data_IF_292832132709
#
_entry.id   IF_292832132709
#
_cell.length_a   1.000
_cell.length_b   1.000
_cell.length_c   1.000
_cell.angle_alpha   90.00
_cell.angle_beta   90.00
_cell.angle_gamma   90.00
#
_symmetry.space_group_name_H-M   'P 1'
#
loop_
_entity.id
_entity.type
_entity.pdbx_description
1 polymer ?
#
# COMPACT_ATOMS: atom_id res chain seq x y z
N UNK A 1 -5.85 19.93 -8.42
CA UNK A 1 -6.13 18.49 -9.53
C UNK A 1 -5.52 17.40 -9.97
N UNK A 2 -3.81 17.42 -9.95
CA UNK A 2 -2.88 16.68 -9.97
C UNK A 2 -2.71 16.01 -8.54
N UNK A 3 -2.87 16.16 -7.58
CA UNK A 3 -2.59 15.54 -6.44
C UNK A 3 -3.72 14.75 -6.51
N UNK A 4 -5.29 15.33 -6.37
CA UNK A 4 -6.38 14.11 -6.18
C UNK A 4 -6.04 13.43 -7.59
N UNK A 5 -5.54 13.30 -8.31
CA UNK A 5 -5.53 12.56 -9.64
C UNK A 5 -4.78 11.36 -9.16
N UNK A 6 -3.22 11.87 -9.29
CA UNK A 6 -1.77 10.89 -8.60
C UNK A 6 -3.11 10.12 -7.53
N UNK A 7 -3.22 10.62 -6.26
CA UNK A 7 -4.09 9.80 -5.68
C UNK A 7 -5.09 8.84 -6.23
N UNK A 8 -5.76 8.74 -7.09
CA UNK A 8 -6.49 7.64 -7.17
C UNK A 8 -6.29 6.94 -8.07
N UNK A 9 -4.97 6.95 -9.19
CA UNK A 9 -4.25 6.32 -9.55
C UNK A 9 -3.63 5.72 -8.95
N UNK A 10 -2.61 5.46 -7.78
CA UNK A 10 -2.01 5.16 -6.93
C UNK A 10 -2.83 4.20 -6.13
N UNK A 11 -4.03 4.39 -5.74
CA UNK A 11 -4.87 3.92 -5.03
C UNK A 11 -5.73 2.65 -5.58
N UNK A 12 -5.99 2.88 -6.87
CA UNK A 12 -6.51 2.47 -7.66
C UNK A 12 -5.21 1.00 -8.41
N UNK A 13 -4.50 1.30 -8.41
CA UNK A 13 -2.98 0.37 -8.50
C UNK A 13 -2.67 -0.47 -7.28
N UNK A 14 -3.26 0.00 -6.23
CA UNK A 14 -2.77 -0.88 -5.15
C UNK A 14 -3.84 -1.78 -4.86
N UNK A 15 -4.91 -1.22 -5.16
CA UNK A 15 -6.21 -2.19 -5.11
C UNK A 15 -6.00 -3.35 -6.47
N UNK A 16 -5.62 -2.55 -7.63
CA UNK A 16 -5.70 -3.87 -8.13
C UNK A 16 -4.18 -4.52 -7.78
N UNK A 17 -3.19 -4.60 -7.45
CA UNK A 17 -2.21 -5.76 -6.74
C UNK A 17 -3.11 -6.57 -5.89
N UNK A 18 -3.59 -6.02 -4.63
CA UNK A 18 -4.42 -6.80 -3.85
C UNK A 18 -5.59 -7.39 -4.36
N UNK A 19 -6.50 -7.46 -5.21
CA UNK A 19 -7.32 -8.51 -5.71
C UNK A 19 -6.26 -9.13 -6.61
N UNK A 20 -5.43 -9.05 -6.76
CA UNK A 20 -4.35 -10.06 -7.98
C UNK A 20 -4.24 -10.95 -7.01
N UNK A 21 -3.82 -10.79 -5.79
CA UNK A 21 -3.29 -11.60 -4.68
C UNK A 21 -4.26 -12.64 -4.34
N UNK A 22 -5.62 -12.06 -4.14
CA UNK A 22 -6.82 -12.79 -3.88
C UNK A 22 -7.20 -13.82 -5.31
N UNK A 23 -6.84 -13.51 -6.25
CA UNK A 23 -7.33 -14.18 -7.54
C UNK A 23 -5.96 -15.00 -7.61
N UNK A 24 -4.70 -14.61 -7.73
CA UNK A 24 -3.80 -15.92 -7.63
C UNK A 24 -3.68 -17.02 -6.31
N UNK A 25 -4.06 -16.85 -5.33
CA UNK A 25 -4.59 -17.54 -4.37
C UNK A 25 -5.62 -18.49 -4.84
N UNK A 26 -6.77 -18.15 -4.93
CA UNK A 26 -7.71 -18.57 -5.11
C UNK A 26 -7.40 -19.83 -6.46
N UNK A 27 -6.73 -19.52 -7.48
CA UNK A 27 -6.22 -20.23 -8.53
C UNK A 27 -5.13 -21.20 -8.09
N UNK A 28 -4.91 -20.94 -7.25
CA UNK A 28 -3.58 -21.88 -6.72
C UNK A 28 -3.71 -23.16 -6.10
N UNK A 29 -5.03 -22.99 -5.14
CA UNK A 29 -5.88 -23.58 -4.29
C UNK A 29 -7.02 -24.50 -5.17
N UNK A 30 -7.19 -23.80 -6.76
CA UNK A 30 -8.34 -24.59 -7.43
C UNK A 30 -9.45 -24.28 -6.56
N UNK A 31 -9.55 -23.01 -6.62
CA UNK A 31 -11.05 -22.58 -6.65
C UNK A 31 -11.62 -21.52 -7.55
N UNK A 32 -12.32 -22.10 -8.52
CA UNK A 32 -13.29 -21.08 -9.76
C UNK A 32 -13.33 -19.80 -9.28
N UNK A 33 -12.54 -18.91 -10.14
CA UNK A 33 -12.95 -17.28 -10.06
C UNK A 33 -13.49 -17.55 -11.20
N UNK A 34 -15.28 -16.58 -10.44
CA UNK A 34 -16.07 -16.43 -11.42
C UNK A 34 -15.86 -14.99 -12.43
N UNK A 35 -15.69 -13.89 -11.42
CA UNK A 35 -15.24 -12.36 -11.78
C UNK A 35 -13.86 -11.94 -11.37
N UNK A 36 -13.47 -10.84 -11.89
CA UNK A 36 -12.37 -10.32 -11.37
C UNK A 36 -12.44 -8.77 -11.96
N UNK A 37 -12.77 -8.08 -11.17
CA UNK A 37 -13.00 -6.59 -11.57
C UNK A 37 -12.01 -5.62 -11.40
N UNK A 38 -11.53 -4.67 -12.21
CA UNK A 38 -11.22 -3.40 -11.25
C UNK A 38 -12.02 -2.48 -11.51
N UNK A 39 -12.35 -1.57 -10.42
CA UNK A 39 -13.69 -0.50 -10.59
C UNK A 39 -14.87 -1.45 -9.77
N UNK A 40 -16.02 -0.98 -8.98
CA UNK A 40 -16.98 -0.69 -9.48
C UNK A 40 -18.09 -0.45 -10.20
N UNK A 41 -19.41 -1.00 -9.92
CA UNK A 41 -19.91 -0.66 -11.27
C UNK A 41 -20.64 0.37 -11.52
N UNK A 42 -20.55 0.91 -12.26
CA UNK A 42 -21.20 0.04 -13.75
C UNK A 42 -20.00 -0.34 -14.76
N UNK A 43 -20.15 -1.27 -15.54
CA UNK A 43 -19.37 -2.09 -15.90
C UNK A 43 -18.97 -1.52 -17.35
N UNK A 44 -17.39 -0.80 -17.53
CA UNK A 44 -17.11 -0.14 -18.65
C UNK A 44 -17.10 -1.24 -20.28
N UNK A 45 -16.08 -2.37 -19.66
CA UNK A 45 -15.22 -3.06 -20.52
C UNK A 45 -15.30 -4.64 -20.04
N UNK A 46 -16.07 -5.76 -20.17
CA UNK A 46 -16.08 -7.12 -19.99
C UNK A 46 -15.73 -7.91 -20.51
N UNK A 47 -15.02 -8.63 -20.56
CA UNK A 47 -14.51 -10.28 -21.60
C UNK A 47 -14.31 -11.62 -20.56
N UNK A 48 -15.04 -12.85 -20.71
CA UNK A 48 -14.98 -13.99 -20.67
C UNK A 48 -14.16 -14.73 -20.93
N UNK A 49 -12.86 -14.96 -20.17
CA UNK A 49 -11.58 -16.16 -20.51
C UNK A 49 -11.49 -17.49 -19.59
N UNK A 50 -11.86 -18.52 -20.27
CA UNK A 50 -12.54 -19.42 -19.29
C UNK A 50 -13.46 -19.48 -18.47
N UNK A 51 -13.25 -19.92 -17.33
CA UNK A 51 -14.75 -19.45 -16.11
C UNK A 51 -14.54 -18.57 -15.57
N UNK A 52 -13.89 -17.06 -15.73
CA UNK A 52 -13.33 -16.15 -15.21
C UNK A 52 -14.08 -14.81 -16.42
N UNK A 53 -14.53 -14.12 -15.60
CA UNK A 53 -15.40 -12.66 -16.70
C UNK A 53 -14.21 -11.74 -16.11
N UNK A 54 -13.48 -11.37 -16.59
CA UNK A 54 -12.37 -9.96 -16.53
C UNK A 54 -13.31 -8.51 -16.70
N UNK A 55 -13.39 -7.50 -16.12
CA UNK A 55 -14.31 -6.57 -15.60
C UNK A 55 -13.33 -5.15 -15.28
N UNK A 56 -13.42 -4.18 -16.47
CA UNK A 56 -13.04 -2.80 -15.67
C UNK A 56 -14.41 -1.62 -15.66
N UNK A 57 -14.53 -1.38 -14.68
CA UNK A 57 -15.81 -0.52 -14.30
C UNK A 57 -15.56 0.78 -13.89
N UNK A 58 -16.19 1.50 -14.31
CA UNK A 58 -16.22 3.11 -14.10
C UNK A 58 -15.78 3.88 -12.62
N UNK A 59 -15.56 3.24 -11.59
CA UNK A 59 -15.72 3.81 -10.01
C UNK A 59 -14.05 3.01 -9.86
N UNK A 60 -12.96 3.83 -10.04
CA UNK A 60 -12.37 3.26 -10.05
C UNK A 60 -11.41 3.20 -8.19
N UNK A 61 -12.33 3.46 -7.41
CA UNK A 61 -11.85 3.44 -5.77
C UNK A 61 -12.10 1.65 -5.06
N UNK A 62 -11.78 0.98 -6.11
CA UNK A 62 -11.71 -0.39 -5.67
C UNK A 62 -11.90 -1.54 -6.39
N UNK A 63 -12.22 -2.62 -6.61
CA UNK A 63 -12.02 -3.72 -6.83
C UNK A 63 -12.90 -4.91 -6.35
N UNK A 64 -12.85 -6.21 -6.80
CA UNK A 64 -13.39 -7.22 -6.10
C UNK A 64 -12.68 -8.83 -7.06
N UNK A 65 -12.86 -10.04 -6.62
CA UNK A 65 -12.99 -10.80 -6.80
C UNK A 65 -13.78 -12.08 -6.19
N UNK A 66 -15.00 -12.45 -7.20
CA UNK A 66 -15.67 -13.21 -6.73
C UNK A 66 -15.52 -14.59 -7.13
N UNK A 67 -15.66 -15.61 -6.15
CA UNK A 67 -15.35 -16.50 -6.37
C UNK A 67 -16.63 -17.43 -6.29
N UNK A 68 -16.49 -18.97 -6.45
CA UNK A 68 -17.63 -19.53 -6.98
C UNK A 68 -17.87 -20.48 -5.09
N UNK A 69 -19.05 -20.22 -5.19
CA UNK A 69 -19.19 -20.91 -3.62
C UNK A 69 -19.21 -19.96 -2.48
N UNK A 70 -18.62 -18.76 -2.60
CA UNK A 70 -18.99 -17.74 -1.88
C UNK A 70 -19.91 -17.34 -1.15
N UNK A 71 -21.18 -17.55 -1.86
CA UNK A 71 -22.68 -17.19 -1.25
C UNK A 71 -23.42 -18.45 -1.04
N UNK A 72 -23.62 -17.79 0.08
CA UNK A 72 -24.90 -19.21 0.44
C UNK A 72 -25.68 -20.11 -0.67
N UNK A 73 -26.09 -19.14 -1.44
CA UNK A 73 -27.03 -19.56 -2.72
C UNK A 73 -27.01 -20.10 -3.81
N UNK A 74 -25.10 -20.46 -4.15
CA UNK A 74 -24.20 -20.96 -4.96
C UNK A 74 -24.60 -22.26 -5.03
N UNK A 75 -24.59 -23.17 -6.30
CA UNK A 75 -24.73 -24.50 -6.41
C UNK A 75 -23.64 -25.41 -5.67
N UNK A 76 -24.27 -26.63 -5.55
CA UNK A 76 -23.48 -27.74 -5.22
C UNK A 76 -21.72 -27.78 -4.11
N UNK A 77 -22.28 -27.75 -2.98
CA UNK A 77 -20.94 -27.67 -1.88
C UNK A 77 -19.91 -28.52 -2.25
N UNK A 78 -20.44 -30.27 -2.72
CA UNK A 78 -19.41 -30.64 -2.64
C UNK A 78 -18.25 -30.47 -4.23
N UNK A 79 -18.92 -29.48 -4.78
CA UNK A 79 -17.90 -29.04 -6.04
C UNK A 79 -16.23 -29.17 -5.77
N UNK A 80 -15.24 -29.70 -6.15
CA UNK A 80 -13.61 -29.08 -5.24
C UNK A 80 -13.84 -27.81 -5.77
N UNK A 81 -13.80 -27.04 -7.21
CA UNK A 81 -14.11 -25.57 -7.19
C UNK A 81 -14.51 -24.75 -6.36
N UNK A 82 -15.53 -25.58 -5.26
CA UNK A 82 -16.30 -24.06 -4.87
C UNK A 82 -15.34 -23.64 -3.29
N UNK A 83 -15.46 -22.30 -3.00
CA UNK A 83 -15.00 -22.15 -1.68
C UNK A 83 -15.44 -22.73 -0.94
N UNK A 84 -16.88 -23.19 -0.52
CA UNK A 84 -16.97 -23.28 0.39
C UNK A 84 -16.59 -24.82 1.32
N UNK A 85 -16.59 -25.79 -0.14
CA UNK A 85 -15.64 -27.03 0.09
C UNK A 85 -13.98 -27.10 0.48
N UNK A 86 -13.46 -25.76 0.46
CA UNK A 86 -11.92 -25.51 0.66
C UNK A 86 -11.59 -25.73 2.65
N UNK A 87 -10.80 -26.38 2.69
CA UNK A 87 -10.52 -26.09 4.43
C UNK A 87 -9.77 -25.11 5.12
N UNK A 88 -9.89 -24.70 6.17
CA UNK A 88 -9.92 -23.29 6.80
C UNK A 88 -8.92 -22.55 6.50
N UNK A 89 -7.51 -23.59 5.96
CA UNK A 89 -5.94 -22.60 6.05
C UNK A 89 -6.07 -22.40 4.47
N UNK A 90 -6.86 -22.97 3.51
CA UNK A 90 -7.15 -22.52 2.13
C UNK A 90 -7.72 -21.48 2.23
N UNK A 91 -8.84 -21.34 2.57
CA UNK A 91 -9.56 -20.01 2.83
C UNK A 91 -8.97 -18.76 3.52
N UNK A 92 -8.08 -19.15 4.85
CA UNK A 92 -7.24 -18.10 5.25
C UNK A 92 -6.36 -17.90 4.45
N UNK A 93 -5.91 -18.74 3.72
CA UNK A 93 -4.39 -18.51 2.61
C UNK A 93 -4.91 -17.61 1.63
N UNK A 94 -6.41 -17.63 0.80
CA UNK A 94 -7.11 -17.27 -0.08
C UNK A 94 -7.39 -15.57 0.55
N UNK A 95 -8.10 -15.33 1.70
CA UNK A 95 -8.12 -14.34 2.62
C UNK A 95 -6.61 -13.47 3.06
N UNK A 96 -5.66 -13.76 3.12
CA UNK A 96 -4.37 -13.08 3.13
C UNK A 96 -3.84 -12.80 2.12
N UNK A 97 -3.90 -13.86 0.91
CA UNK A 97 -3.65 -13.23 -0.50
C UNK A 97 -3.35 -11.85 -1.37
N UNK A 98 -4.26 -11.34 -0.79
CA UNK A 98 -4.21 -9.43 -0.74
C UNK A 98 -3.60 -9.25 -0.07
N UNK A 99 -3.85 -8.82 1.23
CA UNK A 99 -2.53 -8.05 1.94
C UNK A 99 -1.00 -8.62 1.71
N UNK A 100 -1.04 -9.97 1.96
CA UNK A 100 0.49 -10.76 1.10
C UNK A 100 0.80 -9.68 0.05
N UNK A 101 0.15 -9.83 -0.99
CA UNK A 101 0.43 -9.16 -2.22
C UNK A 101 0.68 -7.57 -2.49
N UNK A 102 0.41 -6.75 -1.50
CA UNK A 102 0.84 -5.63 -1.70
C UNK A 102 2.13 -5.45 -0.62
N UNK A 103 2.32 -6.15 0.29
CA UNK A 103 3.36 -6.43 1.17
C UNK A 103 4.68 -6.63 0.32
N UNK A 104 4.20 -7.89 -0.77
CA UNK A 104 5.58 -8.30 -1.66
C UNK A 104 5.85 -6.88 -2.38
N UNK A 105 4.97 -6.43 -2.83
CA UNK A 105 4.80 -5.09 -3.49
C UNK A 105 5.53 -4.26 -3.00
N UNK A 106 5.34 -3.58 -1.59
CA UNK A 106 5.81 -3.07 -0.87
C UNK A 106 7.20 -3.15 -1.10
N UNK A 107 7.73 -4.04 -0.33
CA UNK A 107 9.02 -4.89 -0.46
C UNK A 107 9.68 -4.82 -1.89
N UNK A 108 9.29 -5.16 -2.91
CA UNK A 108 9.93 -4.85 -4.15
C UNK A 108 10.02 -3.41 -4.68
N UNK A 109 9.09 -2.25 -4.12
CA UNK A 109 9.41 -0.76 -4.97
C UNK A 109 9.88 -0.07 -3.97
N UNK A 110 10.23 -0.88 -2.71
CA UNK A 110 11.58 0.36 -1.72
C UNK A 110 12.56 0.46 -2.69
N UNK A 111 13.40 -0.99 -2.66
CA UNK A 111 14.84 -0.75 -3.26
C UNK A 111 15.10 -0.17 -4.58
N UNK A 112 13.94 -0.15 -5.69
CA UNK A 112 13.72 0.52 -6.65
C UNK A 112 13.88 1.86 -6.36
N UNK A 113 13.17 2.48 -5.70
CA UNK A 113 12.73 3.82 -5.29
C UNK A 113 14.46 4.37 -4.86
N UNK A 114 14.91 3.33 -3.95
CA UNK A 114 16.58 3.81 -3.14
C UNK A 114 17.52 3.72 -4.35
N UNK A 115 17.45 2.67 -5.06
CA UNK A 115 18.35 3.08 -6.99
C UNK A 115 18.39 4.16 -7.42
N UNK A 116 16.67 4.64 -7.30
CA UNK A 116 16.66 5.93 -8.35
C UNK A 116 16.88 7.30 -7.41
N UNK A 117 17.62 7.03 -6.41
CA UNK A 117 17.45 8.26 -5.53
C UNK A 117 15.96 9.10 -4.97
N UNK A 118 16.21 8.46 -3.76
CA UNK A 118 15.04 9.48 -3.05
C UNK A 118 15.64 10.71 -2.22
N UNK A 119 15.16 11.73 -3.00
CA UNK A 119 15.99 13.25 -2.51
C UNK A 119 15.40 13.29 -0.84
N UNK A 120 15.99 13.13 0.44
CA UNK A 120 16.04 13.08 1.60
C UNK A 120 15.99 15.05 1.78
N UNK A 121 14.96 15.06 2.97
CA UNK A 121 14.33 16.56 2.98
C UNK A 121 16.21 16.84 3.41
N UNK A 122 16.62 18.59 3.29
CA UNK A 122 17.96 18.83 3.35
C UNK A 122 18.00 19.37 4.79
N UNK A 123 16.62 19.09 5.91
CA UNK A 123 16.91 19.25 7.37
C UNK A 123 17.17 17.88 8.00
N UNK A 124 17.33 16.34 7.17
CA UNK A 124 17.71 15.35 7.56
C UNK A 124 19.62 15.45 7.71
N UNK A 125 19.66 15.83 6.72
CA UNK A 125 21.25 16.06 6.32
C UNK A 125 21.79 17.27 7.38
N UNK A 126 20.61 18.14 7.73
CA UNK A 126 21.43 19.32 8.27
C UNK A 126 22.04 19.30 9.99
N UNK A 127 22.60 19.63 10.39
CA UNK A 127 21.99 19.52 11.93
C UNK A 127 21.12 20.34 12.49
N UNK A 128 20.65 20.38 13.66
CA UNK A 128 19.55 21.11 14.47
C UNK A 128 19.88 22.75 14.37
N UNK A 129 19.28 23.79 13.42
CA UNK A 129 19.25 25.17 13.48
C UNK A 129 18.38 25.37 13.70
N UNK A 130 18.37 27.09 14.89
CA UNK A 130 16.91 27.11 15.34
C UNK A 130 16.92 28.92 14.04
N UNK A 131 15.41 27.92 13.71
CA UNK A 131 14.81 28.94 12.26
C UNK A 131 14.42 30.41 12.37
N UNK A 132 13.49 30.35 13.68
CA UNK A 132 13.26 31.49 14.10
C UNK A 132 13.15 31.43 15.68
N UNK A 133 13.59 33.31 16.53
CA UNK A 133 12.96 32.98 18.03
C UNK A 133 12.56 34.23 18.13
N UNK A 134 11.15 33.83 19.02
CA UNK A 134 10.10 34.56 19.28
C UNK A 134 10.62 35.54 19.72
N UNK A 135 10.79 37.19 20.13
CA UNK A 135 9.99 38.08 20.87
C UNK A 135 10.17 38.07 22.02
N UNK A 136 10.90 38.22 22.87
CA UNK A 136 10.25 38.29 24.43
C UNK A 136 10.26 37.19 25.12
N UNK A 137 10.96 36.03 24.26
CA UNK A 137 11.35 34.49 24.64
C UNK A 137 12.28 34.31 25.48
N UNK A 138 12.10 33.70 26.30
CA UNK A 138 13.39 33.28 27.28
C UNK A 138 14.85 33.12 26.03
N UNK A 139 14.53 32.40 24.97
CA UNK A 139 15.55 31.93 23.91
C UNK A 139 16.47 33.04 23.91
N UNK A 140 15.47 34.31 23.48
CA UNK A 140 15.88 35.86 22.99
C UNK A 140 16.83 36.66 24.15
N UNK A 141 16.29 36.37 25.11
CA UNK A 141 16.88 36.65 26.66
C UNK A 141 18.02 36.07 27.23
N UNK A 142 18.31 34.92 26.39
CA UNK A 142 19.89 34.43 26.96
C UNK A 142 20.39 34.04 25.42
N UNK A 143 20.53 35.50 24.30
CA UNK A 143 21.00 35.68 23.31
C UNK A 143 21.01 34.89 22.13
N UNK A 144 20.04 33.57 22.06
CA UNK A 144 19.96 32.83 20.63
C UNK A 144 19.37 33.51 19.55
N UNK A 145 20.15 33.59 18.67
CA UNK A 145 19.65 33.95 17.15
C UNK A 145 19.38 32.60 16.41
N UNK A 146 18.99 33.68 15.38
CA UNK A 146 18.19 32.16 14.24
C UNK A 146 19.43 31.82 13.64
N UNK A 147 19.37 30.70 13.03
CA UNK A 147 20.69 30.07 12.27
C UNK A 147 21.11 29.50 13.46
N UNK A 148 21.50 29.58 14.40
CA UNK A 148 22.37 29.25 15.43
C UNK A 148 22.32 27.72 15.61
N UNK A 149 23.25 26.86 15.48
CA UNK A 149 23.34 25.56 15.31
C UNK A 149 23.61 25.03 16.56
N UNK A 150 22.42 24.00 17.08
CA UNK A 150 22.56 23.41 18.02
C UNK A 150 23.50 21.96 18.21
N UNK A 151 24.11 22.01 18.90
CA UNK A 151 25.57 20.71 18.86
C UNK A 151 25.10 19.76 19.85
N UNK A 152 24.21 20.19 20.71
CA UNK A 152 24.48 19.44 22.09
C UNK A 152 23.24 19.98 23.09
N UNK A 153 22.04 18.98 23.67
CA UNK A 153 21.26 19.54 24.23
C UNK A 153 21.35 18.44 25.84
N UNK A 154 21.88 18.78 27.12
CA UNK A 154 22.02 18.30 28.49
C UNK A 154 23.09 17.37 27.98
N UNK A 155 23.06 16.01 28.04
CA UNK A 155 23.84 14.74 27.77
C UNK A 155 23.54 14.27 26.65
N UNK A 156 22.70 14.76 25.48
CA UNK A 156 22.69 14.21 24.00
C UNK A 156 23.23 15.13 23.25
N UNK A 157 23.86 14.78 21.89
CA UNK A 157 24.22 15.32 21.12
C UNK A 157 23.33 15.20 19.93
N UNK A 158 23.59 16.29 19.18
CA UNK A 158 22.47 15.94 18.12
C UNK A 158 22.96 15.45 17.19
N UNK A 159 22.52 14.02 16.51
CA UNK A 159 23.35 13.53 15.72
C UNK A 159 23.66 14.24 14.63
N UNK A 160 24.99 13.50 14.18
CA UNK A 160 25.86 14.32 12.76
C UNK A 160 25.01 13.19 12.11
N UNK A 161 24.67 13.57 10.73
CA UNK A 161 24.42 12.77 9.59
C UNK A 161 25.61 11.71 9.76
N UNK A 162 26.45 12.35 9.58
CA UNK A 162 27.81 10.91 9.54
C UNK A 162 27.83 9.65 10.74
N UNK A 163 26.90 9.87 11.98
CA UNK A 163 26.90 9.09 12.77
C UNK A 163 25.53 8.06 12.64
N UNK A 164 25.07 8.34 11.62
CA UNK A 164 23.60 7.38 11.06
C UNK A 164 23.93 6.48 10.27
N UNK A 165 25.40 6.07 9.47
CA UNK A 165 25.16 5.83 8.73
C UNK A 165 26.90 4.66 9.25
N UNK A 166 27.42 4.73 10.38
CA UNK A 166 28.24 3.59 10.97
C UNK A 166 27.64 2.28 11.52
#
# INVERSE_FOLDING_TARGET
>A
MLTLITFIAVLGFLIFIHELGHYMAAKHVGVRVETFSIGFPPTIYGKKVGDTEYKVSWIPLGGYVRLFGQNVTDEDPTDPSNYASKSILQRIYILIGGPAMNLLFALFCMPLLYMIGVQSPAYLDEMAKLRKIDQGSIAEKIGLQANDQIFTCLLYTSPSPRDLYQ
#
